data_IF_335179896052
#
_entry.id   IF_335179896052
#
_cell.length_a   1.000
_cell.length_b   1.000
_cell.length_c   1.000
_cell.angle_alpha   90.00
_cell.angle_beta   90.00
_cell.angle_gamma   90.00
#
_symmetry.space_group_name_H-M   'P 1'
#
loop_
_entity.id
_entity.type
_entity.pdbx_description
1 polymer ?
#
# COMPACT_ATOMS: atom_id res chain seq x y z
N UNK A 1 9.68 -10.92 1.72
CA UNK A 1 10.07 -12.34 0.90
C UNK A 1 11.23 -11.95 0.22
N UNK A 2 11.26 -11.32 -0.90
CA UNK A 2 11.91 -11.24 -1.95
C UNK A 2 13.26 -10.95 -2.09
N UNK A 3 13.68 -9.88 -1.13
CA UNK A 3 15.15 -9.72 -0.28
C UNK A 3 15.57 -10.61 0.47
N UNK A 4 15.28 -11.45 1.18
CA UNK A 4 15.11 -12.70 1.97
C UNK A 4 15.77 -13.42 1.41
N UNK A 5 14.96 -13.91 0.03
CA UNK A 5 15.10 -15.31 -0.36
C UNK A 5 16.26 -14.87 -1.80
N UNK A 6 16.88 -13.56 -1.60
CA UNK A 6 17.64 -12.75 -2.84
C UNK A 6 17.48 -13.24 -4.28
N UNK A 7 16.70 -12.70 -4.56
CA UNK A 7 15.96 -12.29 -6.05
C UNK A 7 17.12 -12.03 -6.83
N UNK A 8 17.08 -12.82 -8.26
CA UNK A 8 17.86 -12.75 -9.12
C UNK A 8 16.76 -13.27 -10.13
N UNK A 9 17.86 -12.90 -11.56
CA UNK A 9 17.13 -13.18 -12.87
C UNK A 9 18.00 -14.48 -13.88
N UNK A 10 17.38 -15.26 -14.43
CA UNK A 10 17.92 -16.47 -14.66
C UNK A 10 18.20 -16.16 -16.35
N UNK A 11 19.57 -15.76 -16.50
CA UNK A 11 20.13 -15.04 -17.87
C UNK A 11 19.74 -15.71 -18.85
N UNK A 12 19.18 -17.01 -19.34
CA UNK A 12 18.48 -17.56 -20.08
C UNK A 12 17.10 -17.86 -20.84
N UNK A 13 16.66 -17.43 -19.32
CA UNK A 13 14.74 -17.83 -19.29
C UNK A 13 13.91 -16.22 -19.09
N UNK A 14 15.42 -15.21 -18.73
CA UNK A 14 14.87 -13.86 -18.32
C UNK A 14 13.30 -13.81 -16.79
N UNK A 15 13.84 -15.30 -16.56
CA UNK A 15 12.59 -15.70 -15.17
C UNK A 15 13.09 -15.17 -13.49
N UNK A 16 12.30 -14.73 -12.97
CA UNK A 16 12.74 -14.41 -11.78
C UNK A 16 12.90 -15.93 -10.98
N UNK A 17 14.27 -15.73 -10.37
CA UNK A 17 14.60 -17.19 -9.66
C UNK A 17 14.98 -16.30 -8.35
N UNK A 18 14.92 -17.17 -7.29
CA UNK A 18 15.61 -17.13 -5.64
C UNK A 18 17.13 -17.81 -5.29
N UNK A 19 17.67 -17.53 -4.96
CA UNK A 19 18.89 -18.16 -4.30
C UNK A 19 19.03 -19.01 -3.70
N UNK A 20 17.79 -18.50 -2.54
CA UNK A 20 17.42 -19.52 -1.55
C UNK A 20 16.39 -20.47 -1.83
N UNK A 21 16.12 -21.57 -1.47
CA UNK A 21 15.54 -23.08 -1.64
C UNK A 21 15.62 -24.18 -0.83
N UNK A 22 15.40 -25.12 -1.26
CA UNK A 22 15.71 -26.53 -1.06
C UNK A 22 17.02 -26.85 -0.77
N UNK A 23 17.91 -26.77 -1.60
CA UNK A 23 19.42 -26.78 -2.03
C UNK A 23 20.47 -25.63 -0.94
N UNK A 24 19.65 -24.45 -0.90
CA UNK A 24 20.44 -23.37 0.18
C UNK A 24 19.46 -23.10 0.93
N UNK A 25 18.83 -23.58 1.76
CA UNK A 25 17.95 -23.23 2.77
C UNK A 25 18.26 -22.42 3.77
N UNK A 26 17.85 -21.27 4.07
CA UNK A 26 17.74 -19.77 5.30
C UNK A 26 18.37 -20.38 6.07
N UNK A 27 19.48 -19.53 7.08
CA UNK A 27 19.97 -20.30 8.03
C UNK A 27 19.46 -19.26 9.68
N UNK A 28 17.85 -19.69 9.78
CA UNK A 28 16.61 -18.80 10.31
C UNK A 28 16.32 -19.96 11.23
N UNK A 29 16.49 -19.86 12.70
CA UNK A 29 15.25 -20.79 14.07
C UNK A 29 13.82 -20.07 13.35
N UNK A 30 13.42 -19.17 12.87
CA UNK A 30 11.97 -18.47 13.05
C UNK A 30 12.45 -17.41 11.73
N UNK A 31 11.33 -17.30 11.23
CA UNK A 31 10.50 -16.27 10.34
C UNK A 31 9.61 -15.74 10.72
N UNK A 32 9.04 -14.17 10.46
CA UNK A 32 7.90 -13.95 10.93
C UNK A 32 7.90 -13.29 9.29
N UNK A 33 6.68 -13.29 8.83
CA UNK A 33 6.41 -12.68 7.88
C UNK A 33 5.21 -11.62 7.93
N UNK A 34 5.39 -10.51 8.39
CA UNK A 34 4.22 -9.70 7.82
C UNK A 34 3.54 -9.05 6.61
N UNK A 35 2.43 -8.11 7.22
CA UNK A 35 1.67 -8.03 5.26
C UNK A 35 1.31 -9.52 4.69
N UNK A 36 0.97 -10.44 5.33
CA UNK A 36 1.02 -11.79 4.93
C UNK A 36 -0.26 -11.67 3.76
N UNK A 37 -0.97 -11.21 3.65
CA UNK A 37 -2.67 -10.37 2.86
C UNK A 37 -1.98 -10.34 2.09
N UNK A 38 -0.74 -10.14 1.41
CA UNK A 38 0.01 -9.16 0.56
C UNK A 38 0.62 -10.73 -0.46
N UNK A 39 0.81 -11.80 0.34
CA UNK A 39 2.07 -13.01 -0.49
C UNK A 39 0.59 -13.78 -1.43
N UNK A 40 1.30 -14.00 -2.49
CA UNK A 40 0.73 -14.92 -3.11
C UNK A 40 0.82 -16.46 -3.41
N UNK A 41 0.24 -17.58 -3.59
CA UNK A 41 0.74 -18.70 -3.19
C UNK A 41 2.25 -18.90 -4.07
N UNK A 42 2.67 -18.24 -5.16
CA UNK A 42 3.99 -19.14 -5.64
C UNK A 42 5.33 -17.97 -4.70
N UNK A 43 5.01 -17.37 -4.19
CA UNK A 43 5.56 -16.68 -3.60
C UNK A 43 6.02 -17.64 -1.88
N UNK A 44 5.11 -17.40 -1.39
CA UNK A 44 4.69 -18.46 -0.56
C UNK A 44 5.18 -19.96 -0.57
N UNK A 45 5.05 -20.67 -1.81
CA UNK A 45 5.80 -22.20 -2.18
C UNK A 45 7.44 -21.45 -2.06
N UNK A 46 7.46 -20.27 -2.30
CA UNK A 46 9.24 -20.21 -2.83
C UNK A 46 9.94 -20.10 -1.03
N UNK A 47 9.41 -19.22 -0.41
CA UNK A 47 9.24 -19.31 1.02
C UNK A 47 9.61 -20.30 1.45
N UNK A 48 8.59 -21.51 1.75
CA UNK A 48 8.59 -22.59 2.40
C UNK A 48 9.56 -23.68 2.03
N UNK A 49 10.22 -23.21 0.73
CA UNK A 49 10.74 -24.47 0.48
C UNK A 49 12.59 -23.53 0.72
N UNK A 50 12.49 -22.49 1.10
CA UNK A 50 13.89 -22.24 1.60
C UNK A 50 13.98 -22.06 3.00
N UNK A 51 12.83 -22.79 3.89
CA UNK A 51 12.87 -22.98 5.04
C UNK A 51 13.29 -24.45 6.05
N UNK A 52 14.17 -24.57 6.98
CA UNK A 52 14.52 -25.40 7.34
C UNK A 52 13.22 -26.17 8.40
N UNK A 53 13.23 -27.77 8.28
CA UNK A 53 11.88 -28.31 8.92
C UNK A 53 11.98 -28.12 10.14
N UNK A 54 12.97 -27.14 10.84
CA UNK A 54 13.16 -27.02 12.31
C UNK A 54 12.28 -25.58 12.49
N UNK A 55 12.80 -24.75 11.57
CA UNK A 55 12.30 -23.20 11.31
C UNK A 55 10.76 -23.33 11.63
N UNK A 56 10.62 -22.09 12.63
CA UNK A 56 9.40 -21.57 12.95
C UNK A 56 8.69 -20.44 12.48
N UNK A 57 7.43 -20.77 11.76
CA UNK A 57 6.97 -19.71 10.91
C UNK A 57 5.87 -19.34 11.52
N UNK A 58 5.95 -17.64 11.09
CA UNK A 58 4.66 -17.00 11.95
C UNK A 58 4.52 -15.80 10.72
N UNK A 59 3.10 -15.92 10.59
CA UNK A 59 2.49 -14.89 9.53
C UNK A 59 1.89 -14.25 10.42
N UNK A 60 1.56 -12.93 10.30
CA UNK A 60 1.23 -11.83 10.50
C UNK A 60 0.81 -10.98 9.36
N UNK A 61 -0.72 -10.36 9.92
CA UNK A 61 -1.73 -9.60 8.69
C UNK A 61 -3.18 -9.73 8.98
N UNK A 62 -3.98 -8.60 7.96
CA UNK A 62 -4.83 -8.92 8.11
C UNK A 62 -5.72 -9.28 7.11
N UNK A 63 -6.62 -10.41 7.31
CA UNK A 63 -7.25 -11.44 6.31
C UNK A 63 -8.85 -10.36 5.63
N UNK A 64 -8.86 -9.27 6.37
CA UNK A 64 -9.73 -8.44 5.74
C UNK A 64 -9.51 -7.20 4.78
N UNK A 65 -8.23 -6.85 4.39
CA UNK A 65 -7.10 -6.45 3.76
C UNK A 65 -7.44 -6.73 2.29
N UNK A 66 -7.59 -5.94 0.93
CA UNK A 66 -6.92 -6.74 -0.25
C UNK A 66 -6.43 -7.74 -0.13
N UNK A 67 -6.51 -8.67 -1.23
CA UNK A 67 -5.54 -9.77 -1.32
C UNK A 67 -4.11 -9.65 -1.84
N UNK A 68 -3.49 -10.63 -2.38
CA UNK A 68 -2.38 -10.77 -3.07
C UNK A 68 -2.89 -10.27 -4.59
N UNK A 69 -2.12 -9.14 -5.42
CA UNK A 69 -2.60 -8.92 -7.13
C UNK A 69 -1.69 -10.58 -7.67
N UNK A 70 -0.80 -11.40 -7.23
CA UNK A 70 -0.43 -12.53 -7.75
C UNK A 70 -1.80 -13.75 -7.27
N UNK A 71 -2.08 -14.93 -7.96
CA UNK A 71 -2.88 -15.58 -7.42
C UNK A 71 -2.80 -16.21 -6.31
N UNK A 72 -4.35 -16.05 -5.71
CA UNK A 72 -4.83 -17.00 -4.23
C UNK A 72 -4.62 -16.25 -3.21
N UNK A 73 -5.70 -16.46 -2.51
CA UNK A 73 -5.72 -15.97 -1.16
C UNK A 73 -5.41 -16.96 -0.26
N UNK A 74 -4.25 -16.55 0.19
CA UNK A 74 -3.64 -17.68 0.90
C UNK A 74 -3.70 -17.62 2.36
N UNK A 75 -3.28 -16.50 2.77
CA UNK A 75 -3.89 -16.07 4.13
C UNK A 75 -5.15 -16.30 4.58
N UNK A 76 -5.73 -15.69 3.98
CA UNK A 76 -7.04 -15.71 4.22
C UNK A 76 -7.83 -17.39 4.09
N UNK A 77 -7.03 -18.61 3.06
CA UNK A 77 -7.31 -19.73 2.64
C UNK A 77 -6.78 -20.63 4.13
N UNK A 78 -5.79 -20.06 4.80
CA UNK A 78 -4.54 -20.97 5.97
C UNK A 78 -5.74 -20.86 6.63
N UNK A 79 -6.31 -19.65 7.52
CA UNK A 79 -7.05 -19.09 8.53
C UNK A 79 -8.55 -20.20 7.86
N UNK A 80 -9.13 -20.67 7.24
CA UNK A 80 -10.21 -20.84 6.71
C UNK A 80 -10.01 -22.27 6.76
N UNK A 81 -8.90 -22.98 6.82
CA UNK A 81 -8.69 -24.43 6.58
C UNK A 81 -9.27 -24.92 7.78
N UNK A 82 -8.54 -23.98 9.28
CA UNK A 82 -8.23 -24.42 10.66
C UNK A 82 -7.16 -25.63 10.78
N UNK A 83 -6.11 -25.82 9.77
CA UNK A 83 -4.70 -26.64 9.68
C UNK A 83 -3.51 -25.72 10.62
N UNK A 84 -3.67 -24.38 10.55
CA UNK A 84 -2.44 -24.01 11.50
C UNK A 84 -3.37 -23.21 12.70
N UNK A 85 -2.78 -22.91 13.74
CA UNK A 85 -2.76 -22.45 14.64
C UNK A 85 -2.85 -21.24 14.68
N UNK A 86 -4.33 -20.10 14.65
CA UNK A 86 -4.37 -18.84 14.51
C UNK A 86 -4.74 -18.09 16.12
N UNK A 87 -4.04 -17.03 16.08
CA UNK A 87 -5.04 -15.92 17.16
C UNK A 87 -5.54 -14.92 16.18
N UNK A 88 -6.59 -14.78 16.79
CA UNK A 88 -7.39 -13.59 16.20
C UNK A 88 -7.23 -11.86 17.22
N UNK A 89 -6.76 -10.90 16.83
CA UNK A 89 -6.89 -10.11 17.72
C UNK A 89 -8.31 -9.14 17.25
N UNK A 90 -9.07 -9.07 18.10
CA UNK A 90 -10.55 -8.63 18.04
C UNK A 90 -11.18 -7.79 19.08
N UNK A 91 -9.98 -7.24 19.68
CA UNK A 91 -10.81 -6.14 20.28
C UNK A 91 -10.10 -4.40 20.36
N UNK A 92 -11.16 -3.58 19.51
CA UNK A 92 -10.98 -2.53 19.34
C UNK A 92 -10.84 -1.55 20.25
N UNK A 93 -9.53 -0.82 20.74
CA UNK A 93 -9.11 -0.02 21.62
C UNK A 93 -10.55 1.40 21.75
N UNK A 94 -10.82 1.74 22.92
CA UNK A 94 -11.94 2.38 23.41
C UNK A 94 -12.06 3.64 22.26
N UNK A 95 -10.77 4.36 22.26
CA UNK A 95 -10.35 5.67 20.98
C UNK A 95 -10.90 5.18 19.77
N UNK A 96 -9.90 3.70 18.95
CA UNK A 96 -10.77 3.64 18.09
C UNK A 96 -12.29 3.44 17.74
N UNK A 97 -12.93 2.68 18.81
CA UNK A 97 -14.29 2.73 18.54
C UNK A 97 -15.15 3.89 18.21
N UNK A 98 -14.39 4.96 18.39
CA UNK A 98 -15.46 6.36 18.01
C UNK A 98 -14.84 6.79 16.89
N UNK A 99 -13.95 6.11 16.25
CA UNK A 99 -13.61 6.89 15.29
C UNK A 99 -14.21 6.08 13.89
N UNK A 100 -14.89 6.99 13.04
CA UNK A 100 -16.12 7.21 11.61
C UNK A 100 -15.14 6.02 10.40
N UNK A 101 -14.17 6.80 10.39
CA UNK A 101 -13.17 5.71 9.33
C UNK A 101 -13.25 3.74 10.32
N UNK A 102 -12.56 3.90 11.86
CA UNK A 102 -12.55 2.34 11.66
C UNK A 102 -14.41 1.82 12.17
N UNK A 103 -15.52 2.57 12.38
CA UNK A 103 -16.61 1.84 11.76
C UNK A 103 -17.00 1.75 10.48
N UNK A 104 -16.70 2.69 9.48
CA UNK A 104 -17.14 2.76 8.48
C UNK A 104 -16.44 1.18 7.45
N UNK A 105 -14.93 1.31 7.65
CA UNK A 105 -14.61 -0.20 7.05
C UNK A 105 -15.05 -1.30 7.75
N UNK A 106 -15.55 -1.41 9.12
CA UNK A 106 -16.41 -2.76 9.41
C UNK A 106 -17.22 -2.95 9.17
N UNK A 107 -18.42 -1.56 8.05
CA UNK A 107 -19.39 -1.87 7.47
C UNK A 107 -19.05 -1.79 5.86
N UNK A 108 -18.12 -1.53 5.72
CA UNK A 108 -17.55 -2.01 4.44
C UNK A 108 -17.47 -3.27 4.33
N UNK A 109 -16.51 -3.83 5.35
CA UNK A 109 -16.00 -5.50 5.55
C UNK A 109 -17.68 -6.46 5.41
N UNK A 110 -18.35 -6.19 6.16
CA UNK A 110 -19.42 -6.29 6.75
C UNK A 110 -20.21 -6.90 5.04
N UNK A 111 -20.05 -6.18 4.27
CA UNK A 111 -20.72 -5.80 2.91
C UNK A 111 -21.90 -4.81 3.41
N UNK A 112 -21.79 -4.17 4.23
CA UNK A 112 -22.97 -3.16 4.25
C UNK A 112 -22.68 -1.65 3.67
N UNK A 113 -23.39 -0.59 3.47
CA UNK A 113 -23.34 0.97 2.96
C UNK A 113 -22.69 1.86 4.34
N UNK A 114 -21.24 1.99 4.46
CA UNK A 114 -20.42 2.75 5.00
C UNK A 114 -21.58 3.98 5.44
N UNK A 115 -21.62 4.84 6.76
CA UNK A 115 -22.50 6.14 7.29
C UNK A 115 -21.52 7.30 6.39
N UNK A 116 -21.65 7.72 5.11
CA UNK A 116 -21.59 8.78 4.28
C UNK A 116 -22.24 10.49 4.82
N UNK A 117 -23.21 10.22 5.38
CA UNK A 117 -23.71 11.63 6.03
C UNK A 117 -23.40 12.29 7.05
N UNK A 118 -22.29 11.37 8.19
CA UNK A 118 -21.65 12.64 9.44
C UNK A 118 -20.25 12.31 8.49
N UNK A 119 -19.96 14.25 8.89
CA UNK A 119 -18.73 14.86 8.35
C UNK A 119 -18.12 15.35 9.40
N UNK A 120 -18.84 14.53 11.12
CA UNK A 120 -17.95 15.77 12.35
C UNK A 120 -16.85 15.04 12.87
N UNK A 121 -16.53 13.86 12.25
CA UNK A 121 -14.87 13.39 13.04
C UNK A 121 -13.56 12.95 11.93
N UNK A 122 -13.43 12.01 11.77
CA UNK A 122 -12.55 11.35 10.80
C UNK A 122 -12.90 11.21 9.50
N UNK A 123 -13.68 10.86 9.09
CA UNK A 123 -14.16 10.35 7.80
C UNK A 123 -15.21 11.19 7.24
N UNK A 124 -14.82 11.96 6.44
CA UNK A 124 -15.52 12.39 5.30
C UNK A 124 -15.77 11.98 3.99
N UNK A 125 -17.21 12.39 3.23
CA UNK A 125 -17.52 12.30 2.16
C UNK A 125 -17.96 13.24 0.89
N UNK A 126 -17.34 13.62 0.46
CA UNK A 126 -17.90 14.53 -0.58
C UNK A 126 -17.99 14.06 -1.97
N UNK A 127 -19.19 14.17 -2.37
CA UNK A 127 -19.89 13.68 -4.05
C UNK A 127 -19.38 14.83 -4.99
N UNK A 128 -18.30 14.01 -5.79
CA UNK A 128 -18.54 14.69 -6.95
C UNK A 128 -18.74 14.28 -8.60
N UNK A 129 -19.62 14.42 -9.09
CA UNK A 129 -20.31 13.98 -10.10
C UNK A 129 -19.05 13.78 -11.76
N UNK A 130 -18.07 14.82 -11.69
CA UNK A 130 -17.06 14.73 -13.11
C UNK A 130 -16.12 14.96 -12.37
N UNK A 131 -14.90 13.98 -13.08
CA UNK A 131 -13.79 14.36 -12.63
C UNK A 131 -12.47 15.67 -12.50
N UNK A 132 -13.27 16.54 -13.40
CA UNK A 132 -12.51 17.54 -13.59
C UNK A 132 -12.93 18.43 -11.78
N UNK A 133 -14.46 19.06 -11.69
CA UNK A 133 -14.63 19.09 -9.67
C UNK A 133 -13.93 18.20 -9.05
N UNK A 134 -14.00 17.09 -9.37
CA UNK A 134 -13.03 16.00 -8.34
C UNK A 134 -11.61 16.77 -8.06
N UNK A 135 -11.00 16.51 -9.30
CA UNK A 135 -9.44 16.40 -8.81
C UNK A 135 -9.65 18.22 -8.62
N UNK A 136 -10.23 19.52 -8.53
CA UNK A 136 -10.17 20.86 -8.39
C UNK A 136 -10.49 20.28 -6.71
N UNK A 137 -10.94 19.80 -6.35
CA UNK A 137 -11.62 19.79 -4.92
C UNK A 137 -10.33 18.70 -4.33
N UNK A 138 -9.75 17.87 -4.84
CA UNK A 138 -8.58 17.29 -4.09
C UNK A 138 -7.51 18.70 -3.95
N UNK A 139 -6.86 18.87 -4.96
CA UNK A 139 -6.11 20.17 -4.62
C UNK A 139 -6.47 20.88 -3.75
N UNK A 140 -7.88 21.31 -3.90
CA UNK A 140 -8.01 22.94 -2.76
C UNK A 140 -8.12 22.16 -1.33
N UNK A 141 -8.34 20.83 -1.11
CA UNK A 141 -8.35 19.96 0.04
C UNK A 141 -6.53 20.31 0.74
N UNK A 142 -6.18 19.48 -0.23
CA UNK A 142 -4.12 19.68 -0.20
C UNK A 142 -3.50 21.05 0.02
N UNK A 143 -4.16 21.74 -0.53
CA UNK A 143 -3.62 22.98 -0.53
C UNK A 143 -3.86 24.31 0.56
N UNK A 144 -5.23 24.24 0.41
CA UNK A 144 -5.89 24.75 1.70
C UNK A 144 -6.43 24.53 2.93
N UNK A 145 -7.64 23.87 2.52
CA UNK A 145 -8.93 23.01 3.71
C UNK A 145 -8.16 22.61 4.61
N UNK A 146 -7.13 21.34 4.36
CA UNK A 146 -6.81 20.49 5.42
C UNK A 146 -5.57 21.42 5.82
N UNK A 147 -4.63 21.95 5.69
CA UNK A 147 -3.93 22.95 6.22
C UNK A 147 -4.29 24.12 7.14
N UNK A 148 -5.43 24.79 6.53
CA UNK A 148 -5.46 25.80 7.38
C UNK A 148 -6.92 25.74 8.36
N UNK A 149 -7.65 24.73 8.35
CA UNK A 149 -9.13 24.08 9.07
C UNK A 149 -8.76 22.62 9.84
N UNK A 150 -8.31 22.08 9.57
CA UNK A 150 -7.23 20.85 10.37
C UNK A 150 -5.86 21.40 10.81
N UNK A 151 -5.45 21.83 10.69
CA UNK A 151 -3.67 21.92 10.87
C UNK A 151 -3.27 20.72 10.14
N UNK A 152 -3.31 20.49 9.09
CA UNK A 152 -2.48 19.14 8.76
C UNK A 152 -1.91 20.07 7.53
N UNK A 153 -0.62 19.73 7.29
CA UNK A 153 0.39 20.00 6.39
C UNK A 153 0.46 19.61 4.88
N UNK A 154 0.65 20.17 4.00
CA UNK A 154 0.56 19.72 2.86
C UNK A 154 1.09 18.19 2.64
N UNK A 155 2.52 17.77 3.58
CA UNK A 155 3.49 16.66 3.14
C UNK A 155 2.88 16.01 3.85
N UNK A 156 1.80 15.76 5.17
CA UNK A 156 1.36 14.90 5.58
C UNK A 156 0.35 14.12 5.03
N UNK A 157 -0.57 15.03 3.81
CA UNK A 157 -1.81 14.61 3.72
C UNK A 157 -0.98 13.85 1.65
N UNK A 158 -1.70 12.69 2.17
CA UNK A 158 -1.41 11.09 0.74
C UNK A 158 -2.96 10.70 0.33
N UNK A 159 -2.65 11.56 -0.93
CA UNK A 159 -3.55 11.01 -2.07
C UNK A 159 -3.90 9.89 -2.62
N UNK A 160 -4.80 9.01 -2.69
CA UNK A 160 -5.15 7.96 -3.38
C UNK A 160 -5.61 8.04 -4.57
N UNK A 161 -5.56 7.28 -5.36
CA UNK A 161 -6.55 7.00 -6.67
C UNK A 161 -6.43 5.55 -7.10
N UNK A 162 -7.73 4.86 -7.29
CA UNK A 162 -7.60 3.60 -8.16
C UNK A 162 -7.19 3.66 -9.26
N UNK A 163 -7.09 4.60 -10.16
CA UNK A 163 -6.81 4.48 -11.64
C UNK A 163 -5.36 5.36 -11.80
N UNK A 164 -4.37 4.84 -12.58
CA UNK A 164 -3.78 5.69 -13.25
C UNK A 164 -4.24 7.08 -14.63
N UNK A 165 -4.94 6.63 -15.29
CA UNK A 165 -4.88 7.43 -16.19
C UNK A 165 -7.12 8.14 -16.04
N UNK A 166 -6.96 8.84 -16.64
CA UNK A 166 -7.83 9.64 -16.82
C UNK A 166 -7.84 11.45 -15.77
N UNK A 167 -8.98 12.29 -15.55
CA UNK A 167 -8.87 13.61 -15.29
C UNK A 167 -8.50 13.12 -13.50
N UNK A 168 -8.69 12.56 -12.63
CA UNK A 168 -8.59 11.77 -11.36
C UNK A 168 -7.33 10.59 -11.14
N UNK A 169 -6.76 10.40 -12.18
CA UNK A 169 -5.29 9.09 -12.30
C UNK A 169 -4.42 9.62 -11.48
N UNK A 170 -3.82 9.29 -11.32
CA UNK A 170 -2.31 9.52 -10.50
C UNK A 170 -1.73 10.41 -10.93
N UNK A 171 -1.87 10.09 -12.52
CA UNK A 171 -0.46 11.06 -13.48
C UNK A 171 -1.31 12.76 -13.35
N UNK A 172 -2.50 12.83 -13.71
CA UNK A 172 -3.13 13.93 -14.16
C UNK A 172 -2.73 14.82 -12.18
N UNK A 173 -3.40 13.91 -11.11
CA UNK A 173 -3.20 14.52 -9.79
C UNK A 173 -2.26 15.33 -9.68
N UNK A 174 -1.02 14.13 -10.19
CA UNK A 174 0.35 14.23 -9.42
C UNK A 174 0.74 15.77 -10.37
N UNK A 175 0.65 15.96 -11.43
CA UNK A 175 0.77 17.38 -12.63
C UNK A 175 0.18 18.42 -12.10
N UNK A 176 -1.17 18.06 -11.13
CA UNK A 176 -1.87 19.16 -10.80
C UNK A 176 -1.71 19.76 -9.36
N UNK A 177 -1.35 18.66 -8.73
CA UNK A 177 -0.32 18.69 -7.37
C UNK A 177 0.68 19.10 -7.07
N UNK A 178 1.65 18.63 -8.12
CA UNK A 178 3.02 19.65 -8.33
C UNK A 178 3.05 21.17 -8.50
N UNK A 179 2.32 21.46 -9.78
CA UNK A 179 1.80 22.73 -9.97
C UNK A 179 1.30 23.83 -8.85
N UNK A 180 0.79 23.10 -8.14
CA UNK A 180 0.28 23.99 -6.99
C UNK A 180 0.79 23.95 -6.10
N UNK A 181 1.37 22.97 -5.39
CA UNK A 181 2.15 23.04 -4.25
C UNK A 181 3.67 22.52 -4.51
N UNK A 182 4.55 22.75 -5.52
CA UNK A 182 5.50 22.93 -5.92
C UNK A 182 5.95 23.75 -7.54
N UNK A 183 5.66 25.01 -7.09
CA UNK A 183 5.73 25.33 -8.68
C UNK A 183 6.86 25.61 -8.77
N UNK A 184 7.10 25.70 -10.28
CA UNK A 184 8.17 26.07 -10.97
C UNK A 184 8.48 27.34 -10.44
N UNK A 185 10.51 27.56 -10.32
CA UNK A 185 11.27 28.91 -10.01
C UNK A 185 12.64 28.53 -10.36
N UNK A 186 13.22 29.65 -10.76
CA UNK A 186 14.69 29.49 -11.18
C UNK A 186 15.73 28.66 -10.50
N UNK A 187 15.65 28.89 -8.96
CA UNK A 187 16.29 28.32 -8.09
C UNK A 187 16.20 27.21 -7.86
N UNK A 188 15.15 26.30 -8.17
CA UNK A 188 14.65 24.64 -8.59
C UNK A 188 14.99 23.98 -9.78
N UNK A 189 16.12 22.57 -9.29
CA UNK A 189 16.23 22.04 -10.11
C UNK A 189 14.95 20.91 -10.73
N UNK A 190 14.78 20.74 -11.91
CA UNK A 190 13.99 20.26 -13.08
C UNK A 190 14.82 18.66 -13.69
N UNK A 191 13.91 18.05 -13.63
CA UNK A 191 14.74 16.69 -14.56
C UNK A 191 13.47 15.73 -14.81
N UNK A 192 13.45 15.62 -16.14
CA UNK A 192 12.15 15.08 -16.82
C UNK A 192 12.77 13.08 -17.23
N UNK A 193 12.16 12.41 -16.66
CA UNK A 193 11.85 10.97 -17.22
C UNK A 193 10.72 10.46 -17.14
N UNK A 194 10.85 10.29 -18.78
CA UNK A 194 9.85 9.70 -19.50
C UNK A 194 8.82 11.03 -19.90
N UNK A 195 7.40 10.38 -19.76
CA UNK A 195 6.22 11.72 -19.28
C UNK A 195 6.59 12.38 -17.78
N UNK A 196 7.17 12.03 -17.12
CA UNK A 196 7.59 12.28 -15.47
C UNK A 196 8.00 13.77 -15.67
N UNK A 197 7.84 14.76 -15.09
CA UNK A 197 8.67 15.66 -14.65
C UNK A 197 9.30 16.05 -13.01
N UNK A 198 9.95 16.02 -12.62
CA UNK A 198 10.60 15.60 -11.47
C UNK A 198 11.13 16.95 -11.26
N UNK A 199 11.03 17.37 -9.73
CA UNK A 199 11.17 18.76 -9.57
C UNK A 199 11.83 18.65 -7.99
N UNK A 200 12.63 19.30 -7.76
CA UNK A 200 13.04 19.81 -6.41
C UNK A 200 12.34 20.24 -5.33
N UNK A 201 12.29 19.59 -3.92
CA UNK A 201 11.31 19.64 -3.14
C UNK A 201 9.57 18.71 -3.56
N UNK A 202 9.97 17.81 -4.97
CA UNK A 202 8.62 16.76 -4.88
C UNK A 202 8.94 16.08 -3.98
N UNK A 203 7.11 15.45 -3.58
CA UNK A 203 7.41 14.55 -2.70
C UNK A 203 7.70 13.01 -3.39
N UNK A 204 8.81 12.10 -3.17
CA UNK A 204 8.77 10.79 -4.13
C UNK A 204 8.24 9.93 -3.60
N UNK A 205 8.55 9.09 -4.41
CA UNK A 205 8.07 7.18 -3.63
C UNK A 205 8.99 5.93 -4.72
N UNK A 206 9.77 5.62 -4.13
CA UNK A 206 10.52 4.25 -4.69
C UNK A 206 9.38 3.22 -5.10
N UNK A 207 9.32 3.23 -6.26
CA UNK A 207 8.45 2.03 -6.91
C UNK A 207 8.84 0.45 -7.15
N UNK A 208 10.56 0.99 -7.17
CA UNK A 208 10.98 -0.55 -7.67
C UNK A 208 12.34 -0.67 -6.69
N UNK A 209 12.30 -1.65 -6.28
CA UNK A 209 13.57 -1.91 -5.56
C UNK A 209 14.61 -1.92 -6.10
N UNK A 210 15.72 -1.04 -5.03
CA UNK A 210 17.03 -0.74 -6.12
C UNK A 210 17.96 -1.55 -4.97
N UNK A 211 18.46 -2.18 -5.56
CA UNK A 211 19.97 -2.91 -5.19
C UNK A 211 20.88 -2.63 -5.05
N UNK A 212 21.40 -1.95 -5.55
CA UNK A 212 22.36 -1.02 -5.58
C UNK A 212 22.78 0.13 -4.56
N UNK A 213 21.95 0.33 -4.01
CA UNK A 213 22.10 1.47 -3.23
C UNK A 213 21.63 0.77 -1.30
N UNK A 214 22.71 0.49 -0.72
CA UNK A 214 22.57 0.07 0.38
C UNK A 214 21.86 1.24 0.86
#
# INVERSE_FOLDING_TARGET
IHRLLETGFDPHSGRLVFSHGEDDPLKADAVIVDETSMVDVPLMAALLAALRNDCRLVLVGDPDQLPSVGPGNLFGDLIRSGTVPTVRLTQIFRQAAQSAIVRNAHLVNAGEMPDLRKNDNDFFFLSRRDPQSAAETIVDLCRRRLPERMGIPADQIQVLSPTRRRGTGTSALNQALQATLNPPSEEKGERRFGDTLFREGDRVMQTRNNYDVL
#
